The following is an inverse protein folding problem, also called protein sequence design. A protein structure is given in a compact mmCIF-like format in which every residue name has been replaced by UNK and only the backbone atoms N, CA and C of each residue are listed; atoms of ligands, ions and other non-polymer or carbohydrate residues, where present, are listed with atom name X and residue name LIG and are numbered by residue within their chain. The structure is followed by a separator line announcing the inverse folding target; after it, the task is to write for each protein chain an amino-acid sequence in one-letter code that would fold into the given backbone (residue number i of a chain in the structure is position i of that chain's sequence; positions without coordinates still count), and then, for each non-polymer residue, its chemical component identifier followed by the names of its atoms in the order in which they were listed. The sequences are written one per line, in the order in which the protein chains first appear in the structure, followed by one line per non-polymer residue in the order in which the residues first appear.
data_IF_362202410545
#
_entry.id   IF_362202410545
#
_cell.length_a   1.000
_cell.length_b   1.000
_cell.length_c   1.000
_cell.angle_alpha   90.00
_cell.angle_beta   90.00
_cell.angle_gamma   90.00
#
_symmetry.space_group_name_H-M   'P 1'
#
loop_
_entity.id
_entity.type
_entity.pdbx_description
1 polymer ?
#
# COMPACT_ATOMS: atom_id res chain seq x y z
N UNK A 1 -15.03 0.46 -0.99
CA UNK A 1 -16.55 -0.47 -0.75
C UNK A 1 -16.10 -1.87 -0.68
N UNK A 2 -15.75 -1.88 -2.40
CA UNK A 2 -15.33 -3.78 -2.38
C UNK A 2 -14.30 -4.25 -1.28
N UNK A 3 -13.31 -2.85 -0.69
CA UNK A 3 -12.53 -3.64 0.10
C UNK A 3 -13.23 -3.27 1.58
N UNK A 4 -14.11 -2.43 2.54
CA UNK A 4 -14.56 -3.05 3.62
C UNK A 4 -15.27 -4.28 3.54
N UNK A 5 -15.87 -4.83 2.66
CA UNK A 5 -16.68 -5.96 2.31
C UNK A 5 -15.64 -7.03 2.76
N UNK A 6 -14.34 -7.25 1.69
CA UNK A 6 -13.61 -8.07 2.23
C UNK A 6 -13.17 -8.63 3.50
N UNK A 7 -13.06 -6.74 4.33
CA UNK A 7 -12.49 -6.71 5.08
C UNK A 7 -13.21 -7.16 6.62
N UNK A 8 -14.63 -6.94 6.18
CA UNK A 8 -15.68 -7.63 6.78
C UNK A 8 -15.99 -9.35 6.47
N UNK A 9 -15.59 -9.40 5.47
CA UNK A 9 -15.74 -11.01 5.32
C UNK A 9 -15.05 -11.46 6.01
N UNK A 10 -13.57 -11.41 6.34
CA UNK A 10 -12.20 -11.96 7.01
C UNK A 10 -12.58 -11.95 8.35
N UNK A 11 -13.15 -10.71 8.93
CA UNK A 11 -13.45 -10.47 10.29
C UNK A 11 -14.56 -11.49 10.53
N UNK A 12 -15.68 -11.75 9.82
CA UNK A 12 -16.37 -12.47 10.28
C UNK A 12 -16.37 -14.11 10.22
N UNK A 13 -15.01 -14.54 9.39
CA UNK A 13 -14.65 -15.56 9.68
C UNK A 13 -13.78 -15.72 10.36
N UNK A 14 -13.09 -14.86 11.13
CA UNK A 14 -12.46 -15.06 12.03
C UNK A 14 -13.08 -15.28 13.39
N UNK A 15 -14.62 -14.65 13.33
CA UNK A 15 -15.84 -14.78 14.46
C UNK A 15 -16.15 -16.04 14.49
N UNK A 16 -16.21 -16.76 12.89
CA UNK A 16 -16.87 -18.08 13.05
C UNK A 16 -16.12 -18.66 12.96
N UNK A 17 -14.95 -18.82 13.36
CA UNK A 17 -13.79 -19.67 13.39
C UNK A 17 -13.23 -20.04 14.60
N UNK A 18 -13.94 -18.71 15.50
CA UNK A 18 -13.02 -18.64 17.24
C UNK A 18 -14.16 -19.50 17.73
N UNK A 19 -13.86 -20.72 17.99
CA UNK A 19 -14.41 -21.71 19.07
C UNK A 19 -13.57 -21.78 20.18
N UNK A 20 -14.19 -21.35 20.95
CA UNK A 20 -13.75 -21.02 22.49
C UNK A 20 -13.33 -22.25 23.16
N UNK A 21 -13.53 -23.60 22.95
CA UNK A 21 -13.09 -24.53 23.17
C UNK A 21 -11.84 -24.89 22.53
N UNK A 22 -11.16 -24.81 21.63
CA UNK A 22 -10.36 -24.84 20.47
C UNK A 22 -9.10 -24.09 20.42
N UNK A 23 -8.37 -23.92 21.28
CA UNK A 23 -6.70 -22.60 21.59
C UNK A 23 -6.46 -23.08 20.08
N UNK A 24 -5.96 -23.89 19.62
CA UNK A 24 -4.93 -24.02 18.53
C UNK A 24 -5.58 -23.62 17.32
N UNK A 25 -6.97 -23.47 16.77
CA UNK A 25 -7.54 -23.28 16.06
C UNK A 25 -7.60 -21.71 16.18
N UNK A 26 -7.78 -21.14 17.41
CA UNK A 26 -7.23 -19.25 17.29
C UNK A 26 -6.28 -19.01 16.85
N UNK A 27 -5.01 -19.57 17.21
CA UNK A 27 -3.97 -19.02 16.57
C UNK A 27 -3.40 -19.09 15.38
N UNK A 28 -3.79 -20.25 14.67
CA UNK A 28 -3.57 -20.67 13.21
C UNK A 28 -4.55 -19.58 12.73
N UNK A 29 -6.02 -19.01 12.89
CA UNK A 29 -7.28 -18.82 11.94
C UNK A 29 -7.26 -16.79 12.68
N UNK A 30 -6.39 -16.59 13.64
CA UNK A 30 -6.07 -15.30 13.81
C UNK A 30 -4.64 -14.64 12.90
N UNK A 31 -3.63 -15.61 12.81
CA UNK A 31 -2.19 -15.61 11.53
C UNK A 31 -2.93 -15.45 10.47
N UNK A 32 -4.08 -16.25 10.15
CA UNK A 32 -4.12 -16.11 8.82
C UNK A 32 -4.73 -15.17 8.67
N UNK A 33 -5.72 -14.86 9.37
CA UNK A 33 -6.80 -13.35 9.23
C UNK A 33 -5.96 -12.50 9.21
N UNK A 34 -5.25 -11.70 9.97
CA UNK A 34 -3.87 -11.06 10.09
C UNK A 34 -3.22 -10.77 9.07
N UNK A 35 -2.92 -11.66 8.45
CA UNK A 35 -1.69 -11.95 6.98
C UNK A 35 -3.23 -11.89 5.95
N UNK A 36 -4.21 -12.21 5.83
CA UNK A 36 -5.05 -11.15 4.81
C UNK A 36 -5.54 -10.58 4.96
N UNK A 37 -5.45 -9.82 5.85
CA UNK A 37 -6.01 -8.15 6.48
C UNK A 37 -4.89 -7.40 6.09
N UNK A 38 -3.68 -7.47 6.58
CA UNK A 38 -2.46 -6.76 5.80
C UNK A 38 -2.84 -6.82 4.11
N UNK A 39 -2.47 -8.00 3.78
CA UNK A 39 -2.66 -8.05 1.78
C UNK A 39 -3.70 -6.97 1.28
N UNK A 40 -4.80 -7.00 2.34
CA UNK A 40 -6.43 -5.87 1.58
C UNK A 40 -5.55 -4.73 1.64
N UNK A 41 -4.52 -4.67 2.83
CA UNK A 41 -4.27 -3.11 3.31
C UNK A 41 -3.70 -2.72 1.83
N UNK A 42 -2.22 -3.63 1.78
CA UNK A 42 -1.42 -3.48 0.61
C UNK A 42 -2.03 -2.57 -0.62
N UNK A 43 -3.11 -3.89 -0.82
CA UNK A 43 -3.34 -3.79 -2.17
C UNK A 43 -4.17 -2.60 -2.46
N UNK A 44 -5.22 -2.11 -1.14
CA UNK A 44 -5.93 -0.76 -1.20
C UNK A 44 -4.82 0.13 -1.64
N UNK A 45 -3.62 0.19 -0.96
CA UNK A 45 -2.36 0.72 -1.29
C UNK A 45 -2.00 1.23 -2.61
N UNK A 46 -1.87 0.02 -3.26
CA UNK A 46 -1.66 -0.64 -4.75
C UNK A 46 -2.63 -0.11 -5.86
N UNK A 47 -3.65 -0.31 -5.20
CA UNK A 47 -4.88 0.53 -5.97
C UNK A 47 -5.32 2.17 -6.07
N UNK A 48 -5.09 2.59 -4.94
CA UNK A 48 -5.32 4.04 -4.93
C UNK A 48 -4.34 5.08 -3.91
N UNK A 49 -2.85 4.64 -4.64
CA UNK A 49 -1.94 5.64 -3.86
C UNK A 49 -1.76 6.82 -5.02
N UNK A 50 -2.07 7.61 -6.25
CA UNK A 50 -2.31 8.15 -6.50
C UNK A 50 -3.42 9.43 -5.74
N UNK A 51 -3.97 8.62 -4.95
CA UNK A 51 -4.71 9.80 -4.35
C UNK A 51 -4.81 10.77 -3.06
N UNK A 52 -3.83 10.80 -2.61
CA UNK A 52 -3.25 11.52 -1.70
C UNK A 52 -3.63 10.48 -0.20
N UNK A 53 -3.33 9.68 -0.41
CA UNK A 53 -3.67 8.55 0.76
C UNK A 53 -2.78 8.44 2.05
N UNK A 54 -2.83 8.33 2.88
CA UNK A 54 -2.72 8.49 4.35
C UNK A 54 -2.78 7.62 4.95
N UNK A 55 -2.30 7.34 5.86
CA UNK A 55 -2.36 6.37 6.93
C UNK A 55 -3.57 6.57 7.68
N UNK A 56 -4.12 7.93 8.10
CA UNK A 56 -5.33 8.32 8.90
C UNK A 56 -6.59 7.72 7.56
N UNK A 57 -6.51 7.99 6.08
CA UNK A 57 -7.47 7.17 5.44
C UNK A 57 -7.51 6.07 5.03
N UNK A 58 -6.62 5.21 5.16
CA UNK A 58 -6.47 3.46 4.92
C UNK A 58 -6.99 3.24 6.13
N UNK A 59 -6.81 4.16 7.68
CA UNK A 59 -7.18 3.33 9.01
C UNK A 59 -8.73 3.66 9.23
N UNK A 60 -8.99 4.78 8.13
CA UNK A 60 -10.63 4.93 8.27
C UNK A 60 -11.60 3.74 6.84
N UNK A 61 -11.03 3.56 6.09
CA UNK A 61 -11.26 2.78 5.15
C UNK A 61 -11.81 0.96 5.60
N UNK A 62 -10.67 1.28 6.82
CA UNK A 62 -10.80 -0.61 7.06
C UNK A 62 -11.19 -0.22 8.50
N UNK A 63 -11.81 0.96 8.98
CA UNK A 63 -12.02 1.25 10.31
C UNK A 63 -11.40 0.57 11.69
N UNK A 64 -10.61 0.95 11.61
CA UNK A 64 -9.30 0.38 12.60
C UNK A 64 -8.62 1.51 13.04
N UNK A 65 -7.76 1.25 13.99
CA UNK A 65 -6.83 2.23 14.36
C UNK A 65 -5.99 2.43 13.91
N UNK A 66 -5.19 3.30 13.37
CA UNK A 66 -4.00 3.65 12.54
C UNK A 66 -2.58 3.09 13.12
N UNK A 67 -2.23 3.19 14.58
CA UNK A 67 -1.64 2.48 14.99
C UNK A 67 -1.46 1.08 15.15
N UNK A 68 -2.12 0.16 14.89
CA UNK A 68 -3.03 -1.09 14.83
C UNK A 68 -2.51 -1.36 13.11
N UNK A 69 -2.87 -0.68 12.46
CA UNK A 69 -2.85 -1.09 11.21
C UNK A 69 -1.33 -0.76 10.66
N UNK A 70 -0.47 0.29 11.10
CA UNK A 70 0.64 0.61 10.65
C UNK A 70 1.65 -0.57 11.55
N UNK A 71 1.67 -1.07 12.67
CA UNK A 71 2.25 -2.22 13.09
C UNK A 71 1.75 -3.82 12.17
N UNK A 72 0.71 -3.78 12.11
CA UNK A 72 -0.05 -4.88 11.27
C UNK A 72 0.83 -4.65 9.92
N UNK A 73 0.76 -3.91 9.24
CA UNK A 73 1.70 -4.13 7.88
C UNK A 73 2.77 -4.42 8.11
N UNK A 74 3.72 -3.70 8.68
CA UNK A 74 5.28 -3.53 9.17
C UNK A 74 5.51 -5.32 9.49
N UNK A 75 4.32 -5.94 10.15
CA UNK A 75 5.37 -6.78 10.65
C UNK A 75 4.51 -8.02 9.93
N UNK A 76 3.85 -7.91 8.94
CA UNK A 76 3.14 -9.05 8.33
C UNK A 76 3.77 -9.06 6.86
N UNK A 77 4.16 -7.88 6.22
CA UNK A 77 5.49 -7.53 4.94
C UNK A 77 6.56 -7.30 5.34
N UNK A 78 7.26 -6.59 6.17
CA UNK A 78 8.54 -6.21 6.34
C UNK A 78 8.54 -4.73 5.90
N UNK A 79 7.71 -4.60 5.79
CA UNK A 79 8.09 -2.77 4.99
C UNK A 79 6.57 -1.81 5.76
N UNK A 80 6.73 -0.74 6.08
CA UNK A 80 5.42 -0.09 6.27
C UNK A 80 4.72 0.93 5.54
N UNK A 81 3.77 1.20 6.10
CA UNK A 81 2.62 2.00 5.25
C UNK A 81 3.28 2.89 4.28
N UNK A 82 4.34 3.66 4.58
CA UNK A 82 4.76 4.81 3.89
C UNK A 82 5.65 3.82 2.61
N UNK A 83 6.66 3.03 3.08
CA UNK A 83 7.51 2.03 2.37
C UNK A 83 6.57 1.66 0.68
N UNK A 84 5.64 1.33 1.09
CA UNK A 84 4.51 0.57 -0.04
C UNK A 84 3.98 1.46 -1.16
N UNK A 85 3.63 2.40 -0.43
CA UNK A 85 2.85 3.70 -0.57
C UNK A 85 4.08 4.42 -1.75
N UNK A 86 5.16 4.54 -1.67
CA UNK A 86 6.59 4.98 -2.20
C UNK A 86 6.89 3.75 -3.33
N UNK A 87 6.93 2.56 -2.96
CA UNK A 87 6.63 1.93 -3.74
C UNK A 87 5.73 1.36 -5.23
N UNK A 88 4.66 1.54 -4.57
CA UNK A 88 3.33 1.86 -5.81
C UNK A 88 3.67 2.49 -7.02
N UNK A 89 3.56 4.16 -6.13
CA UNK A 89 4.03 4.97 -6.73
C UNK A 89 5.22 5.45 -7.67
N UNK A 90 6.31 4.68 -7.67
CA UNK A 90 7.71 4.84 -8.35
C UNK A 90 7.47 3.58 -9.17
N UNK A 91 6.53 2.69 -8.82
CA UNK A 91 6.34 1.61 -10.16
C UNK A 91 5.68 1.96 -11.37
N UNK A 92 4.84 2.64 -10.83
CA UNK A 92 3.78 3.40 -11.76
C UNK A 92 4.64 4.43 -12.57
N UNK A 93 5.10 5.00 -12.01
CA UNK A 93 6.14 5.80 -12.38
C UNK A 93 7.08 5.88 -13.67
N UNK A 94 7.47 4.72 -13.37
CA UNK A 94 8.40 4.04 -14.33
C UNK A 94 7.81 3.19 -15.51
N UNK A 95 6.44 2.87 -15.10
CA UNK A 95 5.47 2.18 -15.83
C UNK A 95 5.34 3.39 -17.47
N UNK A 96 4.98 4.68 -16.55
CA UNK A 96 5.01 6.02 -17.81
C UNK A 96 6.38 6.32 -18.14
N UNK A 97 6.85 6.28 -17.34
CA UNK A 97 8.17 6.98 -17.83
C UNK A 97 8.50 5.91 -19.48
N UNK A 98 8.57 4.62 -19.35
CA UNK A 98 8.64 3.75 -20.49
C UNK A 98 7.26 3.56 -21.46
N UNK A 99 6.70 3.83 -21.11
CA UNK A 99 4.90 3.86 -21.88
C UNK A 99 4.68 5.07 -22.59
N UNK A 100 4.70 6.36 -21.91
CA UNK A 100 4.29 7.20 -22.24
C UNK A 100 5.50 8.50 -23.14
N UNK A 101 5.17 9.75 -23.58
CA UNK A 101 5.89 10.46 -23.46
C UNK A 101 5.89 12.24 -22.78
N UNK A 102 4.71 11.54 -21.94
CA UNK A 102 3.78 12.48 -20.98
C UNK A 102 5.11 13.35 -20.32
N UNK A 103 5.21 14.23 -19.94
CA UNK A 103 6.45 15.46 -19.14
C UNK A 103 6.84 14.92 -17.90
N UNK A 104 7.79 14.77 -16.93
CA UNK A 104 8.15 14.42 -15.92
C UNK A 104 7.33 14.72 -14.64
N UNK A 105 7.10 15.89 -14.94
CA UNK A 105 5.76 16.87 -13.96
C UNK A 105 4.28 16.40 -14.43
N UNK A 106 3.63 15.65 -15.42
CA UNK A 106 2.65 15.43 -15.22
C UNK A 106 2.91 13.93 -15.00
N UNK A 107 4.08 13.04 -15.29
CA UNK A 107 4.02 11.87 -14.25
C UNK A 107 3.91 12.00 -13.16
N UNK A 108 5.01 13.07 -12.09
CA UNK A 108 4.74 13.34 -11.12
C UNK A 108 3.53 13.48 -10.27
N UNK A 109 2.84 14.48 -10.63
CA UNK A 109 1.28 14.39 -10.58
C UNK A 109 0.33 13.50 -10.29
N UNK A 110 0.59 12.46 -11.66
CA UNK A 110 -0.14 10.96 -11.92
C UNK A 110 0.05 10.24 -11.08
N UNK A 111 1.41 10.04 -10.44
CA UNK A 111 1.32 8.68 -9.30
C UNK A 111 0.99 9.69 -7.95
N UNK A 112 0.62 11.07 -7.58
CA UNK A 112 0.36 11.47 -6.10
C UNK A 112 1.42 13.01 -5.83
N UNK A 113 2.68 12.51 -6.61
CA UNK A 113 3.80 14.02 -6.13
C UNK A 113 3.35 15.05 -7.18
N UNK A 114 2.63 16.48 -6.63
CA UNK A 114 2.57 17.26 -6.87
C UNK A 114 3.42 18.43 -7.24
N UNK A 115 4.69 18.57 -6.26
CA UNK A 115 5.70 18.84 -6.25
C UNK A 115 6.86 17.93 -6.88
N UNK A 116 7.39 18.15 -8.73
CA UNK A 116 7.78 17.78 -9.29
C UNK A 116 9.62 17.47 -8.78
N UNK A 117 9.37 18.72 -7.94
CA UNK A 117 11.41 18.44 -7.15
C UNK A 117 11.09 17.71 -5.99
N UNK A 118 10.41 17.68 -5.04
CA UNK A 118 9.67 16.49 -4.11
C UNK A 118 9.98 15.05 -5.24
N UNK A 119 9.41 15.08 -6.22
CA UNK A 119 9.34 13.51 -6.67
C UNK A 119 10.00 12.64 -7.59
N UNK A 120 11.41 13.96 -7.59
CA UNK A 120 12.83 13.93 -8.21
C UNK A 120 13.45 13.57 -6.90
N UNK A 121 13.13 13.45 -6.06
CA UNK A 121 14.39 13.32 -4.79
C UNK A 121 13.79 12.30 -4.59
N UNK A 122 12.80 11.49 -3.94
CA UNK A 122 12.11 10.21 -3.80
C UNK A 122 12.36 9.36 -4.75
N UNK A 123 12.19 9.33 -6.04
CA UNK A 123 12.56 8.54 -7.31
C UNK A 123 14.13 8.43 -7.20
N UNK A 124 14.97 9.11 -7.02
CA UNK A 124 16.74 9.03 -7.06
C UNK A 124 16.88 8.27 -5.68
N UNK A 125 16.31 8.43 -4.51
CA UNK A 125 16.61 7.80 -3.24
C UNK A 125 15.84 6.35 -3.37
N UNK A 126 14.84 6.07 -4.40
CA UNK A 126 14.10 4.76 -4.44
C UNK A 126 15.06 3.85 -5.22
N UNK A 127 15.52 4.62 -6.25
CA UNK A 127 15.83 3.82 -7.29
C UNK A 127 17.18 3.95 -7.65
N UNK A 128 17.60 4.98 -7.25
CA UNK A 128 19.46 5.40 -7.30
C UNK A 128 19.70 6.28 -8.76
N UNK A 129 18.67 6.63 -9.25
CA UNK A 129 18.72 7.45 -10.56
C UNK A 129 17.90 8.61 -10.82
N UNK A 130 17.97 9.73 -11.31
CA UNK A 130 16.60 10.45 -11.56
C UNK A 130 15.72 9.75 -12.58
N UNK A 131 14.64 10.00 -12.28
CA UNK A 131 13.74 9.91 -13.30
C UNK A 131 14.05 10.63 -15.05
N UNK A 132 14.61 11.39 -15.21
CA UNK A 132 15.17 11.58 -16.50
C UNK A 132 16.47 10.89 -17.16
N UNK A 133 16.72 10.69 -16.00
CA UNK A 133 18.25 9.63 -16.28
C UNK A 133 17.60 8.51 -16.87
N UNK A 134 16.70 7.85 -16.14
CA UNK A 134 15.99 6.62 -16.21
C UNK A 134 15.29 6.62 -17.76
N UNK A 135 14.89 7.81 -18.06
CA UNK A 135 14.20 7.65 -19.35
C UNK A 135 14.94 7.71 -20.50
N UNK A 136 15.96 7.98 -20.14
CA UNK A 136 17.30 8.43 -21.23
C UNK A 136 18.03 7.33 -21.67
N UNK A 137 18.01 6.08 -20.32
CA UNK A 137 17.98 4.97 -20.83
C UNK A 137 17.35 3.99 -21.71
N UNK A 138 16.54 4.22 -21.36
CA UNK A 138 15.32 3.07 -22.33
C UNK A 138 15.49 3.50 -24.27
#
# INVERSE_FOLDING_TARGET
LEYLEKVKRILNEKHRQADPDTPDADAGGGYRSEKLLAQSMVQFIQEHFAEGLSLQTLAGEFNMNESYISSLIKKKTGKGFGEHLVESRIQKAQEYLRTTNDSLEVIAARVGYPDYYYFTKVYKKATGITPAAYRRQL
#
